data_IF_148933945060
#
_entry.id   IF_148933945060
#
_cell.length_a   1.000
_cell.length_b   1.000
_cell.length_c   1.000
_cell.angle_alpha   90.00
_cell.angle_beta   90.00
_cell.angle_gamma   90.00
#
_symmetry.space_group_name_H-M   'P 1'
#
loop_
_entity.id
_entity.type
_entity.pdbx_description
1 polymer ?
#
# COMPACT_ATOMS: atom_id res chain seq x y z
N UNK A 1 18.08 -6.74 37.40
CA UNK A 1 16.78 -5.94 36.63
C UNK A 1 16.84 -6.32 35.03
N UNK A 2 15.43 -7.06 35.26
CA UNK A 2 15.09 -7.63 33.31
C UNK A 2 14.87 -6.01 33.03
N UNK A 3 16.13 -6.09 31.85
CA UNK A 3 15.35 -4.94 31.07
C UNK A 3 14.21 -5.22 30.00
N UNK A 4 13.47 -4.88 29.83
CA UNK A 4 12.90 -4.55 28.18
C UNK A 4 12.70 -4.98 27.40
N UNK A 5 12.05 -5.61 26.16
CA UNK A 5 12.71 -5.91 25.13
C UNK A 5 13.12 -4.89 24.03
N UNK A 6 12.66 -3.67 24.31
CA UNK A 6 12.86 -2.33 23.83
C UNK A 6 13.92 -1.98 23.87
N UNK A 7 14.59 -1.83 25.26
CA UNK A 7 16.15 -1.84 25.62
C UNK A 7 17.06 -2.67 25.03
N UNK A 8 16.74 -3.58 25.11
CA UNK A 8 17.42 -4.65 24.54
C UNK A 8 17.87 -4.34 22.74
N UNK A 9 16.71 -3.60 22.20
CA UNK A 9 17.04 -3.77 20.87
C UNK A 9 18.33 -2.78 20.56
N UNK A 10 17.71 -1.29 21.64
CA UNK A 10 18.62 0.07 21.11
C UNK A 10 19.89 -0.07 21.48
N UNK A 11 20.48 -0.92 22.32
CA UNK A 11 21.61 -1.39 22.72
C UNK A 11 22.59 -2.31 21.86
N UNK A 12 21.77 -3.15 20.57
CA UNK A 12 22.15 -4.08 19.93
C UNK A 12 22.68 -3.15 18.44
N UNK A 13 22.40 -1.51 18.62
CA UNK A 13 23.22 -0.83 17.88
C UNK A 13 24.41 -0.37 17.70
N UNK A 14 25.17 -1.74 17.47
CA UNK A 14 26.28 -1.27 16.95
C UNK A 14 27.17 -2.70 16.05
N UNK A 15 26.87 -3.40 15.75
CA UNK A 15 27.36 -4.61 14.61
C UNK A 15 26.67 -3.89 13.05
N UNK A 16 27.29 -2.78 12.44
CA UNK A 16 27.27 -2.55 10.76
C UNK A 16 28.00 -4.01 10.34
N UNK A 17 26.22 -4.97 9.53
CA UNK A 17 26.66 -5.43 8.56
C UNK A 17 25.15 -6.63 8.65
N UNK A 18 23.95 -6.17 7.61
CA UNK A 18 23.33 -7.27 7.65
C UNK A 18 21.57 -6.75 7.36
N UNK A 19 21.30 -6.04 6.23
CA UNK A 19 20.21 -5.60 5.30
C UNK A 19 19.37 -4.79 6.35
N UNK A 20 19.78 -3.03 6.48
CA UNK A 20 18.07 -2.27 6.56
C UNK A 20 17.37 -2.90 5.90
N UNK A 21 16.38 -3.42 6.50
CA UNK A 21 14.60 -4.01 5.99
C UNK A 21 14.16 -2.57 5.51
N UNK A 22 14.65 -1.95 4.53
CA UNK A 22 14.02 -0.66 3.97
C UNK A 22 12.55 -1.04 3.67
N UNK A 23 11.42 0.12 4.45
CA UNK A 23 9.85 -0.49 4.15
C UNK A 23 9.55 -0.66 2.41
N UNK A 24 9.22 -1.26 1.76
CA UNK A 24 8.69 -1.20 0.55
C UNK A 24 8.24 0.01 -0.04
N UNK A 25 9.25 1.20 -1.24
CA UNK A 25 8.00 1.37 -2.09
C UNK A 25 7.03 1.24 -3.10
N UNK A 26 5.94 1.32 -3.14
CA UNK A 26 5.51 1.02 -3.59
C UNK A 26 4.43 1.98 -4.65
N UNK A 27 3.77 1.71 -5.77
CA UNK A 27 2.98 2.55 -7.12
C UNK A 27 1.98 2.35 -6.76
N UNK A 28 1.21 3.52 -6.49
CA UNK A 28 -0.13 3.22 -6.44
C UNK A 28 -0.80 3.97 -7.77
N UNK A 29 -1.74 3.12 -8.28
CA UNK A 29 -2.12 3.39 -9.84
C UNK A 29 -3.49 4.11 -9.67
N UNK A 30 -4.55 4.82 -10.31
CA UNK A 30 -5.74 4.85 -9.84
C UNK A 30 -6.40 5.67 -11.20
N UNK A 31 -7.40 5.25 -11.61
CA UNK A 31 -8.39 4.72 -12.99
C UNK A 31 -9.55 5.81 -12.40
N UNK A 32 -10.37 5.60 -13.68
CA UNK A 32 -11.84 6.19 -13.86
C UNK A 32 -11.96 7.00 -12.30
N UNK A 33 -13.22 6.66 -11.49
CA UNK A 33 -13.78 7.52 -10.56
C UNK A 33 -12.63 7.48 -9.68
N UNK A 34 -11.96 5.95 -9.73
CA UNK A 34 -10.69 6.23 -8.29
C UNK A 34 -9.62 7.90 -8.40
N UNK A 35 -8.93 7.84 -9.75
CA UNK A 35 -8.28 9.11 -9.37
C UNK A 35 -9.29 10.31 -9.78
N UNK A 36 -10.85 10.47 -10.24
CA UNK A 36 -11.53 11.64 -10.04
C UNK A 36 -11.31 11.88 -8.53
N UNK A 37 -12.22 11.33 -7.35
CA UNK A 37 -11.99 11.25 -6.03
C UNK A 37 -10.71 11.91 -5.45
N UNK A 38 -9.84 10.70 -5.43
CA UNK A 38 -8.36 11.16 -5.52
C UNK A 38 -7.28 12.35 -5.66
N UNK A 39 -8.38 12.98 -6.95
CA UNK A 39 -7.25 14.00 -7.94
C UNK A 39 -5.91 14.08 -8.41
N UNK A 40 -5.46 12.36 -8.43
CA UNK A 40 -4.29 12.04 -8.82
C UNK A 40 -4.37 10.77 -9.73
N UNK A 41 -3.87 10.60 -10.11
CA UNK A 41 -3.53 8.84 -11.03
C UNK A 41 -2.71 8.12 -10.83
N UNK A 42 -1.40 8.84 -10.00
CA UNK A 42 -0.05 8.16 -9.56
C UNK A 42 0.09 8.46 -8.38
N UNK A 43 0.42 7.92 -7.11
CA UNK A 43 0.93 8.18 -6.29
C UNK A 43 2.06 7.00 -5.33
N UNK A 44 3.07 7.51 -4.57
CA UNK A 44 3.89 6.18 -4.10
C UNK A 44 4.11 6.16 -2.72
N UNK A 45 3.46 5.27 -1.77
CA UNK A 45 3.49 4.47 -0.49
C UNK A 45 5.03 3.94 0.12
N UNK A 46 5.20 3.82 1.41
CA UNK A 46 6.55 3.08 1.67
C UNK A 46 5.47 2.29 2.93
N UNK A 47 5.22 0.64 2.23
CA UNK A 47 3.96 -0.16 2.88
C UNK A 47 4.35 -1.52 2.58
N UNK A 48 4.51 -2.59 3.62
CA UNK A 48 4.75 -4.01 3.37
C UNK A 48 3.39 -4.35 3.13
N UNK A 49 2.07 -4.49 3.14
CA UNK A 49 0.95 -5.18 2.85
C UNK A 49 -0.18 -3.90 2.07
N UNK A 50 -0.42 -5.37 0.91
CA UNK A 50 -1.70 -4.64 0.43
C UNK A 50 -2.76 -4.00 1.61
N UNK A 51 -2.81 -4.65 2.83
CA UNK A 51 -4.27 -4.26 3.25
C UNK A 51 -3.74 -2.74 4.36
N UNK A 52 -2.34 -2.61 4.27
CA UNK A 52 -1.40 -1.35 4.55
C UNK A 52 -1.63 -0.29 3.97
N UNK A 53 -1.53 -0.63 2.43
CA UNK A 53 -1.33 0.44 1.17
C UNK A 53 -2.71 0.41 0.95
N UNK A 54 -4.23 0.00 1.20
CA UNK A 54 -5.40 0.52 1.12
C UNK A 54 -5.68 1.53 2.44
N UNK A 55 -5.34 1.07 3.39
CA UNK A 55 -5.80 1.61 4.50
C UNK A 55 -5.23 3.16 4.17
N UNK A 56 -3.51 2.98 4.34
CA UNK A 56 -3.03 4.40 3.92
C UNK A 56 -4.10 5.34 2.45
N UNK A 57 -4.56 5.01 1.80
CA UNK A 57 -4.70 5.37 0.86
C UNK A 57 -6.28 5.93 1.10
N UNK A 58 -6.97 5.37 1.87
CA UNK A 58 -8.07 5.64 2.64
C UNK A 58 -8.08 6.79 3.55
N UNK A 59 -7.18 6.69 4.04
CA UNK A 59 -7.09 7.77 5.00
C UNK A 59 -6.16 8.89 4.56
N UNK A 60 -5.57 8.86 3.47
CA UNK A 60 -5.14 9.95 2.97
C UNK A 60 -6.24 10.76 1.75
N UNK A 61 -6.93 9.97 0.97
CA UNK A 61 -8.37 10.20 0.66
C UNK A 61 -9.54 10.37 0.61
N UNK A 62 -9.37 9.64 1.65
CA UNK A 62 -11.25 10.06 2.21
C UNK A 62 -12.04 8.78 2.11
N UNK A 63 -13.68 9.57 2.48
CA UNK A 63 -14.90 8.21 2.35
C UNK A 63 -15.36 8.30 0.95
N UNK A 64 -15.36 8.87 0.27
CA UNK A 64 -15.38 8.75 -1.21
C UNK A 64 -14.55 7.79 -2.20
N UNK A 65 -13.26 8.13 -1.53
CA UNK A 65 -12.22 6.73 -2.30
C UNK A 65 -12.74 5.62 -1.36
N UNK A 66 -13.18 5.51 -0.54
CA UNK A 66 -12.78 4.20 0.21
C UNK A 66 -14.20 3.52 -0.39
N UNK A 67 -15.94 4.05 -0.64
CA UNK A 67 -16.66 3.25 -1.34
C UNK A 67 -16.50 3.31 -3.00
N UNK A 68 -15.68 3.95 -3.58
CA UNK A 68 -15.09 3.44 -4.85
C UNK A 68 -14.12 2.36 -4.54
N UNK A 69 -13.27 2.20 -4.10
CA UNK A 69 -12.24 1.24 -3.47
C UNK A 69 -13.12 -0.13 -3.23
N UNK A 70 -14.20 0.12 -2.09
CA UNK A 70 -15.42 -1.34 -2.41
C UNK A 70 -15.86 -2.03 -3.18
N UNK A 71 -15.80 -1.29 -4.32
CA UNK A 71 -16.44 -1.70 -5.45
C UNK A 71 -15.18 -2.02 -6.21
N UNK A 72 -14.01 -1.64 -6.43
CA UNK A 72 -13.36 -2.00 -7.41
C UNK A 72 -12.51 -3.41 -7.26
N UNK A 73 -11.92 -3.50 -8.19
CA UNK A 73 -10.36 -4.71 -8.50
C UNK A 73 -9.66 -4.37 -8.03
N UNK A 74 -8.74 -4.83 -7.22
CA UNK A 74 -7.12 -4.40 -7.12
C UNK A 74 -6.08 -5.33 -7.99
N UNK A 75 -5.01 -4.82 -8.82
CA UNK A 75 -4.26 -6.12 -8.72
C UNK A 75 -2.58 -5.35 -8.59
N UNK A 76 -2.25 -6.49 -8.90
CA UNK A 76 -0.33 -6.36 -8.52
C UNK A 76 0.35 -6.85 -9.05
N UNK A 77 1.03 -5.72 -10.10
CA UNK A 77 1.57 -5.78 -11.07
C UNK A 77 1.26 -6.52 -12.52
N UNK A 78 -0.10 -6.10 -12.76
CA UNK A 78 -1.28 -6.98 -13.83
C UNK A 78 -2.19 -7.88 -13.52
N UNK A 79 -1.68 -8.56 -12.31
CA UNK A 79 -2.41 -9.78 -11.73
C UNK A 79 -3.29 -9.70 -10.54
N UNK A 80 -4.82 -10.36 -10.63
CA UNK A 80 -5.28 -9.67 -9.70
C UNK A 80 -4.90 -10.67 -8.37
N UNK A 81 -5.22 -10.35 -7.19
CA UNK A 81 -4.55 -10.68 -6.02
C UNK A 81 -5.71 -11.04 -5.10
N UNK A 82 -5.02 -11.85 -3.56
CA UNK A 82 -5.53 -12.30 -2.77
C UNK A 82 -5.02 -10.98 -1.72
N UNK A 83 -6.34 -10.44 -0.70
CA UNK A 83 -6.01 -9.11 0.12
C UNK A 83 -4.46 -9.18 1.15
N UNK A 84 -4.18 -10.64 1.02
CA UNK A 84 -3.01 -10.59 2.67
C UNK A 84 -1.40 -10.67 1.76
N UNK A 85 -1.55 -10.06 0.35
CA UNK A 85 -0.43 -9.78 0.08
C UNK A 85 0.73 -9.19 0.48
N UNK A 86 2.08 -9.38 0.69
CA UNK A 86 3.62 -8.98 0.75
C UNK A 86 3.60 -7.95 -0.05
N UNK A 87 3.83 -7.16 -0.04
CA UNK A 87 4.01 -5.93 -1.40
C UNK A 87 5.91 -6.20 -1.36
N UNK A 88 6.82 -5.63 -2.27
CA UNK A 88 7.65 -5.92 -2.30
C UNK A 88 8.42 -4.60 -3.21
N UNK A 89 9.23 -3.60 -3.11
CA UNK A 89 9.67 -2.57 -3.68
C UNK A 89 9.67 -2.76 -4.85
N UNK A 90 8.99 -1.26 -5.75
CA UNK A 90 8.76 -1.09 -6.84
C UNK A 90 7.43 -1.91 -7.49
N UNK A 91 6.88 -2.75 -6.65
CA UNK A 91 5.22 -3.37 -6.79
C UNK A 91 4.28 -2.18 -7.30
N UNK A 92 3.58 -2.40 -8.51
CA UNK A 92 2.78 -1.89 -9.20
C UNK A 92 1.42 -1.81 -8.25
N UNK A 93 0.67 -1.20 -7.75
CA UNK A 93 -0.82 -1.77 -7.23
C UNK A 93 -2.06 -1.06 -7.98
N UNK A 94 -2.86 -1.28 -8.91
CA UNK A 94 -4.04 -0.71 -9.47
C UNK A 94 -5.03 -0.75 -8.78
N UNK A 95 -6.12 0.21 -8.84
CA UNK A 95 -7.20 0.62 -8.49
C UNK A 95 -8.07 0.32 -9.95
N UNK A 96 -9.14 -0.70 -9.97
CA UNK A 96 -9.64 -0.82 -11.05
C UNK A 96 -11.13 -0.80 -10.66
N UNK A 97 -11.61 0.45 -10.97
CA UNK A 97 -13.34 0.30 -10.88
C UNK A 97 -14.24 -0.13 -11.80
N UNK A 98 -15.09 -0.82 -11.26
CA UNK A 98 -15.90 -1.47 -12.37
C UNK A 98 -16.04 -0.69 -13.82
N UNK A 99 -16.53 -1.12 -14.57
CA UNK A 99 -16.35 -0.56 -16.33
C UNK A 99 -17.66 0.06 -16.23
N UNK A 100 -18.12 1.18 -16.28
CA UNK A 100 -19.12 1.62 -16.87
C UNK A 100 -19.60 1.58 -18.26
N UNK A 101 -20.00 0.15 -18.60
CA UNK A 101 -20.06 -0.77 -20.11
C UNK A 101 -21.17 0.54 -20.43
N UNK A 102 -20.52 1.10 -21.49
CA UNK A 102 -21.08 1.76 -22.56
C UNK A 102 -22.40 1.10 -23.12
N UNK A 103 -23.61 1.92 -23.21
CA UNK A 103 -24.82 1.27 -23.35
C UNK A 103 -24.67 0.60 -25.34
#
# INVERSE_FOLDING_TARGET
MNMSPTERYLLGGAIATGNLIAMPTVDLRLFAGAREVAGIGTASFEVETLDDLMKEAVNTYGEEFLKILNASRVWVNGESVDKNVVLVDGDEVAVLPPVSGGL
#
